data_IF_606671113148
#
_entry.id   IF_606671113148
#
_cell.length_a   1.000
_cell.length_b   1.000
_cell.length_c   1.000
_cell.angle_alpha   90.00
_cell.angle_beta   90.00
_cell.angle_gamma   90.00
#
_symmetry.space_group_name_H-M   'P 1'
#
loop_
_entity.id
_entity.type
_entity.pdbx_description
1 polymer ?
#
# COMPACT_ATOMS: atom_id res chain seq x y z
N UNK A 1 -7.07 -13.79 10.07
CA UNK A 1 -7.04 -13.34 11.34
C UNK A 1 -7.34 -11.80 10.54
N UNK A 2 -8.85 -11.62 10.63
CA UNK A 2 -8.81 -10.59 10.02
C UNK A 2 -8.87 -8.89 11.11
N UNK A 3 -7.47 -8.24 10.42
CA UNK A 3 -7.02 -7.02 11.88
C UNK A 3 -8.20 -5.96 11.65
N UNK A 4 -8.90 -5.72 13.11
CA UNK A 4 -9.52 -4.66 12.51
C UNK A 4 -9.18 -3.26 12.30
N UNK A 5 -10.02 -2.50 11.45
CA UNK A 5 -9.71 -1.00 10.95
C UNK A 5 -8.91 -1.55 9.75
N UNK A 6 -8.57 -2.21 9.04
CA UNK A 6 -7.66 -2.74 7.61
C UNK A 6 -8.55 -2.24 6.53
N UNK A 7 -8.61 -1.08 5.40
CA UNK A 7 -9.52 -0.77 4.73
C UNK A 7 -8.37 -0.81 3.62
N UNK A 8 -9.00 -0.95 2.22
CA UNK A 8 -8.29 -0.80 0.83
C UNK A 8 -8.71 0.54 0.11
N UNK A 9 -7.85 1.27 -0.44
CA UNK A 9 -8.08 2.51 -1.31
C UNK A 9 -7.98 2.24 -2.08
N UNK A 10 -8.78 1.85 -3.25
CA UNK A 10 -8.99 1.70 -4.74
C UNK A 10 -9.22 3.04 -5.63
N UNK A 11 -9.54 3.78 -4.86
CA UNK A 11 -9.96 5.49 -5.52
C UNK A 11 -11.71 5.79 -5.63
N UNK A 12 -12.40 4.60 -5.50
CA UNK A 12 -13.49 4.46 -5.62
C UNK A 12 -14.26 5.33 -4.49
N UNK A 13 -14.11 5.80 -3.56
CA UNK A 13 -14.45 6.84 -2.30
C UNK A 13 -14.32 8.35 -3.52
N UNK A 14 -13.46 8.91 -3.80
CA UNK A 14 -12.53 9.93 -4.78
C UNK A 14 -13.49 9.84 -6.22
N UNK A 15 -14.03 9.08 -6.89
CA UNK A 15 -14.82 8.83 -7.97
C UNK A 15 -16.32 9.56 -7.63
N UNK A 16 -16.86 9.10 -6.61
CA UNK A 16 -18.17 8.92 -5.99
C UNK A 16 -18.16 10.56 -5.37
N UNK A 17 -16.86 11.81 -5.32
CA UNK A 17 -17.28 12.62 -4.35
C UNK A 17 -17.62 13.84 -5.26
N UNK A 18 -18.46 14.48 -4.76
CA UNK A 18 -19.59 15.42 -5.26
C UNK A 18 -18.52 17.15 -4.78
N UNK A 19 -17.57 17.47 -5.22
CA UNK A 19 -16.79 18.66 -4.54
C UNK A 19 -17.19 19.70 -5.01
N UNK A 20 -17.90 20.89 -4.19
CA UNK A 20 -18.42 22.05 -5.02
C UNK A 20 -17.09 23.43 -4.47
N UNK A 21 -16.86 24.30 -5.18
CA UNK A 21 -15.92 25.82 -5.11
C UNK A 21 -16.70 26.51 -3.97
N UNK A 22 -15.78 26.93 -2.76
CA UNK A 22 -16.00 27.84 -2.00
C UNK A 22 -16.24 29.20 -3.02
N UNK A 23 -17.48 29.72 -3.13
CA UNK A 23 -17.87 30.88 -3.97
C UNK A 23 -17.47 30.88 -5.47
N UNK A 24 -18.74 31.51 -5.89
CA UNK A 24 -18.78 31.31 -7.39
C UNK A 24 -17.63 33.04 -7.69
N UNK A 25 -17.62 33.80 -7.07
CA UNK A 25 -16.77 34.68 -7.63
C UNK A 25 -15.38 34.81 -7.15
N UNK A 26 -14.95 33.79 -6.89
CA UNK A 26 -13.26 34.58 -6.86
C UNK A 26 -12.71 33.97 -7.41
N UNK A 27 -11.39 34.27 -7.77
CA UNK A 27 -10.33 33.71 -8.41
C UNK A 27 -9.71 32.68 -7.89
N UNK A 28 -9.42 31.32 -8.55
CA UNK A 28 -8.08 30.48 -7.59
C UNK A 28 -7.36 30.05 -8.55
N UNK A 29 -6.33 29.92 -7.54
CA UNK A 29 -4.90 30.13 -8.47
C UNK A 29 -4.41 28.66 -8.44
N UNK A 30 -4.18 27.72 -9.69
CA UNK A 30 -4.01 26.29 -9.26
C UNK A 30 -3.29 25.77 -8.10
N UNK A 31 -2.44 26.60 -7.49
CA UNK A 31 -2.14 25.74 -6.22
C UNK A 31 -2.98 25.72 -5.01
N UNK A 32 -3.70 26.95 -4.83
CA UNK A 32 -5.38 26.60 -4.36
C UNK A 32 -6.13 26.06 -4.58
N UNK A 33 -6.70 25.72 -5.54
CA UNK A 33 -6.98 24.49 -6.69
C UNK A 33 -6.79 22.94 -6.13
N UNK A 34 -5.49 22.69 -6.11
CA UNK A 34 -4.94 21.72 -5.77
C UNK A 34 -4.74 21.39 -4.59
N UNK A 35 -4.76 22.68 -3.40
CA UNK A 35 -4.63 22.26 -1.77
C UNK A 35 -6.03 21.93 -1.69
N UNK A 36 -7.26 22.64 -2.14
CA UNK A 36 -8.51 22.15 -1.92
C UNK A 36 -8.84 20.96 -2.31
N UNK A 37 -8.08 20.17 -3.39
CA UNK A 37 -8.80 19.03 -3.56
C UNK A 37 -8.21 18.00 -2.80
N UNK A 38 -6.46 18.01 -2.70
CA UNK A 38 -5.72 17.13 -1.59
C UNK A 38 -6.50 17.13 -0.45
N UNK A 39 -7.26 18.24 0.05
CA UNK A 39 -7.64 17.96 1.66
C UNK A 39 -9.21 17.33 1.25
N UNK A 40 -9.85 17.89 0.12
CA UNK A 40 -11.08 17.23 0.04
C UNK A 40 -11.19 15.63 -0.06
N UNK A 41 -10.00 15.25 -0.92
CA UNK A 41 -9.48 14.07 -0.66
C UNK A 41 -8.83 13.11 0.08
N UNK A 42 -8.58 14.26 1.10
CA UNK A 42 -7.61 13.38 2.76
C UNK A 42 -8.89 13.46 3.19
N UNK A 43 -10.36 14.24 3.68
CA UNK A 43 -11.18 14.79 4.36
C UNK A 43 -12.30 12.74 3.50
N UNK A 44 -12.12 12.50 2.57
CA UNK A 44 -12.95 11.39 1.86
C UNK A 44 -11.91 10.24 2.18
N UNK A 45 -11.02 10.26 2.70
CA UNK A 45 -10.04 8.90 2.60
C UNK A 45 -9.55 8.82 4.22
N UNK A 46 -10.40 8.74 5.13
CA UNK A 46 -10.48 9.23 6.61
C UNK A 46 -8.94 10.21 7.47
N UNK A 47 -9.01 11.26 6.23
CA UNK A 47 -7.86 12.12 6.70
C UNK A 47 -6.54 11.96 6.50
N UNK A 48 -6.68 10.93 5.94
CA UNK A 48 -5.43 10.31 5.21
C UNK A 48 -4.41 11.49 3.96
N UNK A 49 -3.18 11.88 4.05
CA UNK A 49 -2.34 12.30 3.29
C UNK A 49 -1.50 11.86 2.34
N UNK A 50 -2.39 11.92 1.22
CA UNK A 50 -1.69 10.86 0.00
C UNK A 50 -0.19 11.56 0.01
N UNK A 51 0.11 10.37 -0.29
CA UNK A 51 1.88 10.22 -0.70
C UNK A 51 1.79 11.03 -1.94
N UNK A 52 3.25 11.73 -2.23
CA UNK A 52 3.67 12.95 -3.34
C UNK A 52 4.16 12.19 -4.76
N UNK A 53 4.07 10.98 -3.97
CA UNK A 53 4.01 10.07 -5.83
C UNK A 53 2.68 10.21 -6.21
N UNK A 54 1.76 9.57 -5.09
CA UNK A 54 0.55 9.71 -6.15
C UNK A 54 -0.04 10.89 -6.60
N UNK A 55 0.50 12.27 -5.80
CA UNK A 55 -0.09 13.28 -6.10
C UNK A 55 0.60 13.46 -7.66
N UNK A 56 1.61 13.18 -7.70
CA UNK A 56 2.56 14.08 -9.30
C UNK A 56 1.88 12.83 -10.18
N UNK A 57 1.90 11.35 -10.18
CA UNK A 57 0.84 10.45 -10.90
C UNK A 57 -0.49 11.27 -11.40
N UNK A 58 -1.30 11.75 -10.64
CA UNK A 58 -2.10 12.41 -10.80
C UNK A 58 -1.85 13.22 -11.56
N UNK A 59 -1.49 14.46 -11.26
CA UNK A 59 -0.72 15.52 -12.45
C UNK A 59 -0.52 15.27 -13.37
N UNK A 60 0.26 14.30 -13.45
CA UNK A 60 0.78 13.53 -14.82
C UNK A 60 -0.28 13.35 -15.87
N UNK A 61 -1.30 12.71 -15.68
CA UNK A 61 -2.73 12.32 -16.26
C UNK A 61 -3.59 13.70 -16.80
N UNK A 62 -2.97 14.82 -16.14
CA UNK A 62 -3.98 16.08 -16.53
C UNK A 62 -3.20 16.90 -17.68
N UNK A 63 -4.54 16.92 -19.19
CA UNK A 63 -4.03 17.15 -19.81
C UNK A 63 -3.57 18.65 -19.98
N UNK A 64 -2.36 18.85 -20.67
CA UNK A 64 -1.21 20.18 -20.48
C UNK A 64 -0.70 20.54 -19.62
N UNK A 65 -0.43 20.02 -18.65
CA UNK A 65 0.50 20.26 -17.22
C UNK A 65 1.62 20.42 -17.31
N UNK A 66 1.66 21.97 -17.42
CA UNK A 66 3.32 22.50 -17.09
C UNK A 66 2.81 22.79 -15.30
N UNK A 67 3.27 22.04 -14.12
CA UNK A 67 3.28 22.48 -12.76
C UNK A 67 3.42 24.04 -12.82
N UNK A 68 4.74 24.49 -12.94
CA UNK A 68 5.24 25.36 -12.62
C UNK A 68 4.19 26.78 -13.08
N UNK A 69 3.86 26.66 -13.91
CA UNK A 69 2.72 27.35 -14.79
C UNK A 69 1.15 27.61 -14.49
N UNK A 70 0.59 25.90 -14.16
CA UNK A 70 -0.28 25.92 -13.55
C UNK A 70 -0.62 26.43 -12.28
N UNK A 71 0.34 26.25 -11.30
CA UNK A 71 0.18 26.60 -9.57
C UNK A 71 -0.28 28.21 -9.85
N UNK A 72 0.47 29.06 -10.95
CA UNK A 72 0.40 30.67 -11.01
C UNK A 72 -0.41 30.87 -11.52
N UNK A 73 -1.35 30.18 -12.39
CA UNK A 73 -2.50 30.64 -13.05
C UNK A 73 -3.55 30.79 -12.67
N UNK A 74 -4.23 31.88 -12.73
CA UNK A 74 -5.53 32.24 -12.16
C UNK A 74 -6.92 31.53 -12.90
N UNK A 75 -7.57 30.81 -12.57
CA UNK A 75 -8.44 30.06 -12.88
C UNK A 75 -10.10 30.75 -12.61
N UNK A 76 -11.18 30.85 -13.15
CA UNK A 76 -12.38 31.18 -13.11
C UNK A 76 -13.23 29.64 -12.91
N UNK A 77 -14.27 29.87 -12.09
CA UNK A 77 -15.00 29.12 -11.09
C UNK A 77 -15.74 27.68 -12.15
N UNK A 78 -15.69 27.80 -13.76
CA UNK A 78 -16.16 26.66 -14.25
C UNK A 78 -14.93 26.42 -14.18
N UNK A 79 -13.82 26.92 -15.14
CA UNK A 79 -12.58 26.02 -15.37
C UNK A 79 -11.95 25.66 -14.24
N UNK A 80 -11.67 26.30 -13.25
CA UNK A 80 -11.92 25.68 -12.34
C UNK A 80 -12.65 24.28 -11.37
N UNK A 81 -13.57 24.47 -11.48
CA UNK A 81 -14.33 23.55 -10.87
C UNK A 81 -14.33 21.75 -12.09
N UNK A 82 -14.19 22.10 -12.97
CA UNK A 82 -13.69 21.13 -13.75
C UNK A 82 -12.34 20.91 -13.39
N UNK A 83 -11.38 21.77 -13.63
CA UNK A 83 -10.12 20.69 -13.16
C UNK A 83 -9.99 20.11 -12.01
N UNK A 84 -10.44 20.93 -10.86
CA UNK A 84 -10.64 19.63 -9.60
C UNK A 84 -11.43 18.76 -9.50
N UNK A 85 -12.38 18.22 -10.47
CA UNK A 85 -12.62 17.04 -11.02
C UNK A 85 -11.84 16.21 -11.29
N UNK A 86 -11.49 16.55 -12.62
CA UNK A 86 -10.47 16.33 -12.94
C UNK A 86 -9.16 15.57 -12.15
N UNK A 87 -8.82 16.36 -11.70
CA UNK A 87 -7.46 16.30 -10.68
C UNK A 87 -8.05 14.97 -9.59
N UNK A 88 -9.28 14.91 -9.25
CA UNK A 88 -9.85 13.92 -8.57
C UNK A 88 -9.77 12.60 -8.95
N UNK A 89 -10.51 12.88 -10.37
CA UNK A 89 -10.47 11.88 -10.87
C UNK A 89 -9.49 11.16 -11.49
N UNK A 90 -8.19 11.87 -11.50
CA UNK A 90 -7.10 11.66 -11.96
C UNK A 90 -6.68 10.68 -10.58
N UNK A 91 -6.46 11.18 -9.79
CA UNK A 91 -6.30 10.43 -8.27
C UNK A 91 -6.59 9.23 -8.20
N UNK A 92 -8.13 9.45 -8.30
CA UNK A 92 -9.19 7.67 -8.25
C UNK A 92 -8.81 6.84 -9.42
N UNK A 93 -7.95 7.33 -10.50
CA UNK A 93 -7.29 6.56 -11.45
C UNK A 93 -6.32 5.95 -10.72
N UNK A 94 -5.08 6.70 -10.14
CA UNK A 94 -3.90 6.16 -9.97
C UNK A 94 -4.01 4.82 -8.69
N UNK A 95 -5.10 5.12 -7.73
CA UNK A 95 -5.53 4.32 -6.61
C UNK A 95 -6.45 3.09 -7.45
N UNK A 96 -6.88 3.57 -8.55
CA UNK A 96 -7.82 2.00 -9.07
C UNK A 96 -6.30 1.63 -9.87
N UNK A 97 -5.21 1.72 -10.42
CA UNK A 97 -3.97 1.01 -10.71
C UNK A 97 -2.96 0.67 -9.53
N UNK A 98 -3.01 1.35 -8.72
CA UNK A 98 -1.75 0.79 -7.18
C UNK A 98 -2.98 1.43 -6.06
N UNK A 99 -3.57 0.29 -5.91
CA UNK A 99 -4.67 0.76 -4.53
C UNK A 99 -3.43 0.49 -3.15
N UNK A 100 -3.92 1.23 -2.00
CA UNK A 100 -3.54 1.51 -0.79
C UNK A 100 -4.34 0.49 0.38
N UNK A 101 -3.32 -0.01 0.64
CA UNK A 101 -3.54 -0.79 2.35
C UNK A 101 -3.86 0.42 3.06
N UNK A 102 -4.43 0.86 4.16
CA UNK A 102 -4.53 1.66 5.13
C UNK A 102 -4.78 0.75 6.67
N UNK A 103 -4.52 1.41 7.82
CA UNK A 103 -5.26 1.12 9.06
C UNK A 103 -5.51 2.57 9.25
N UNK A 104 -6.96 2.45 9.95
CA UNK A 104 -7.44 3.07 10.74
C UNK A 104 -7.02 2.96 12.53
N UNK A 105 -6.44 3.79 13.01
CA UNK A 105 -6.24 3.53 14.18
C UNK A 105 -7.14 4.63 15.21
N UNK A 106 -7.96 4.11 15.71
CA UNK A 106 -8.81 4.75 16.64
C UNK A 106 -8.76 3.95 18.02
N UNK A 107 -7.66 3.13 19.15
CA UNK A 107 -7.45 3.17 19.83
C UNK A 107 -8.22 1.93 20.26
N UNK A 108 -9.14 1.17 19.64
CA UNK A 108 -9.79 0.26 19.92
C UNK A 108 -9.33 -1.26 19.97
N UNK A 109 -7.98 -1.29 19.12
CA UNK A 109 -6.93 -2.45 19.08
C UNK A 109 -6.27 -2.45 20.23
N UNK A 110 -5.97 -1.74 20.77
CA UNK A 110 -5.00 -1.23 22.24
C UNK A 110 -6.33 -1.61 23.52
N UNK A 111 -7.50 -1.03 23.39
CA UNK A 111 -8.89 -1.37 24.47
C UNK A 111 -8.62 -3.18 24.12
N UNK A 112 -8.71 -3.49 23.17
CA UNK A 112 -8.91 -4.88 23.22
C UNK A 112 -7.46 -5.67 24.05
N UNK A 113 -6.29 -5.36 24.00
CA UNK A 113 -5.14 -6.00 24.94
C UNK A 113 -5.47 -5.27 26.13
N UNK A 114 -6.23 -4.20 26.86
CA UNK A 114 -6.49 -3.74 28.25
C UNK A 114 -7.47 -4.14 28.60
N UNK A 115 -8.03 -5.04 27.95
CA UNK A 115 -9.69 -5.09 28.71
C UNK A 115 -9.65 -6.00 29.37
N UNK A 116 -8.68 -7.35 28.84
CA UNK A 116 -8.70 -8.28 29.66
C UNK A 116 -7.13 -8.42 30.35
N UNK A 117 -6.86 -8.68 31.90
CA UNK A 117 -5.83 -8.59 32.31
C UNK A 117 -4.57 -9.92 32.00
N UNK A 118 -5.03 -10.89 31.75
CA UNK A 118 -4.10 -12.09 30.87
C UNK A 118 -3.46 -11.39 29.64
N UNK A 119 -4.59 -10.82 28.58
CA UNK A 119 -4.02 -10.50 27.42
C UNK A 119 -2.76 -9.31 27.77
N UNK A 120 -3.32 -8.77 28.36
CA UNK A 120 -2.31 -7.44 28.96
C UNK A 120 -0.81 -8.10 29.25
N UNK A 121 -1.32 -8.84 30.47
CA UNK A 121 -0.39 -9.63 30.91
C UNK A 121 1.35 -10.42 29.61
N UNK A 122 0.43 -11.13 29.11
CA UNK A 122 0.81 -11.65 27.95
C UNK A 122 1.75 -10.85 27.02
N UNK A 123 1.32 -9.53 26.88
CA UNK A 123 1.57 -8.37 25.79
C UNK A 123 2.90 -7.81 26.65
N UNK A 124 2.66 -7.59 27.59
CA UNK A 124 3.59 -6.99 28.41
C UNK A 124 4.67 -8.08 28.31
N UNK A 125 5.08 -9.32 28.78
CA UNK A 125 5.92 -10.12 28.97
C UNK A 125 6.75 -10.23 27.56
N UNK A 126 5.94 -10.81 26.51
CA UNK A 126 6.78 -10.86 25.51
C UNK A 126 7.34 -9.79 24.57
N UNK A 127 6.77 -8.35 24.72
CA UNK A 127 7.36 -7.14 24.56
C UNK A 127 8.89 -6.98 25.28
N UNK A 128 8.59 -7.49 26.90
CA UNK A 128 10.21 -7.43 27.74
C UNK A 128 10.96 -8.27 27.50
N UNK A 129 10.50 -9.66 27.28
CA UNK A 129 11.35 -10.68 26.37
C UNK A 129 12.07 -10.49 25.45
N UNK A 130 11.42 -9.72 24.43
CA UNK A 130 11.84 -9.28 23.28
C UNK A 130 13.08 -7.78 23.27
N UNK A 131 12.78 -6.70 24.36
CA UNK A 131 13.65 -6.08 24.12
C UNK A 131 14.55 -6.35 25.30
N UNK A 132 14.59 -7.61 26.42
CA UNK A 132 15.49 -7.82 27.27
C UNK A 132 16.52 -8.84 26.49
N UNK A 133 17.32 -8.24 25.36
CA UNK A 133 18.12 -9.20 24.32
C UNK A 133 19.21 -10.22 25.28
N UNK A 134 19.57 -9.10 26.63
CA UNK A 134 21.28 -9.87 26.92
C UNK A 134 20.51 -10.53 28.14
N UNK A 135 19.23 -10.77 28.42
CA UNK A 135 18.70 -11.89 29.41
C UNK A 135 19.03 -11.48 30.58
N UNK A 136 18.92 -9.95 31.04
CA UNK A 136 19.67 -9.81 32.38
C UNK A 136 18.28 -9.51 33.32
N UNK A 137 17.12 -9.41 32.99
CA UNK A 137 16.18 -9.69 33.89
C UNK A 137 15.58 -8.32 34.13
N UNK A 138 16.04 -7.08 33.12
CA UNK A 138 15.79 -5.89 33.28
C UNK A 138 16.37 -4.99 32.12
N UNK A 139 15.14 -3.99 31.91
CA UNK A 139 15.39 -3.32 30.97
C UNK A 139 15.40 -1.70 31.22
N UNK A 140 16.01 -0.87 30.30
CA UNK A 140 16.06 1.05 30.67
C UNK A 140 14.56 1.30 30.18
N UNK A 141 13.82 2.23 30.91
CA UNK A 141 12.63 3.11 31.13
C UNK A 141 12.17 3.49 29.52
N UNK A 142 13.48 3.63 28.63
CA UNK A 142 13.69 4.08 27.48
C UNK A 142 13.52 3.27 26.53
N UNK A 143 13.25 1.73 27.11
CA UNK A 143 12.84 0.98 26.27
C UNK A 143 11.05 0.84 26.35
N UNK A 144 10.71 1.52 26.31
CA UNK A 144 8.78 1.63 26.50
C UNK A 144 9.07 2.37 24.92
N UNK A 145 9.75 3.45 24.68
CA UNK A 145 9.43 3.40 23.05
C UNK A 145 9.65 2.32 21.97
N UNK A 146 10.71 1.49 22.05
CA UNK A 146 11.05 0.60 21.06
C UNK A 146 9.84 -0.78 21.72
N UNK A 147 9.39 -0.37 22.76
CA UNK A 147 8.08 -1.75 22.64
C UNK A 147 6.51 -0.59 22.11
N UNK A 148 6.59 0.18 22.10
CA UNK A 148 6.08 0.98 21.00
C UNK A 148 5.96 0.68 19.70
N UNK A 149 7.24 0.91 19.41
CA UNK A 149 7.88 0.53 17.93
C UNK A 149 7.13 -1.32 17.86
N UNK A 150 8.26 -1.84 18.65
CA UNK A 150 7.82 -3.22 18.36
C UNK A 150 6.26 -3.42 17.96
N UNK A 151 5.50 -2.91 18.93
CA UNK A 151 3.79 -3.23 18.51
C UNK A 151 3.51 -2.54 17.44
N UNK A 152 3.96 -1.07 16.89
CA UNK A 152 3.71 -0.91 15.53
C UNK A 152 2.42 -0.35 15.54
N UNK A 153 1.84 -0.25 13.99
CA UNK A 153 0.48 -0.09 13.36
C UNK A 153 -0.18 -1.09 13.35
N UNK A 154 0.87 -2.46 13.10
CA UNK A 154 -0.38 -3.81 13.40
C UNK A 154 -0.89 -4.10 14.80
N UNK A 155 -0.43 -3.44 15.76
CA UNK A 155 -0.80 -3.58 17.32
C UNK A 155 -1.95 -2.30 17.80
N UNK A 156 -2.11 -1.33 16.88
CA UNK A 156 -2.82 -0.26 16.86
C UNK A 156 -1.78 1.01 17.41
N UNK A 157 -0.42 1.02 17.39
CA UNK A 157 0.41 2.14 17.57
C UNK A 157 0.56 2.89 16.49
N UNK A 158 0.31 4.31 16.15
CA UNK A 158 0.46 4.63 15.34
C UNK A 158 2.06 5.39 14.94
N UNK A 159 3.08 5.14 13.97
CA UNK A 159 4.04 5.68 13.52
C UNK A 159 4.19 7.49 14.35
N UNK A 160 5.55 7.19 15.03
CA UNK A 160 5.88 8.19 15.33
C UNK A 160 5.67 10.32 14.76
N UNK A 161 5.99 9.74 13.51
CA UNK A 161 5.73 10.86 12.47
C UNK A 161 4.92 11.29 12.12
N UNK A 162 3.65 10.76 12.30
CA UNK A 162 1.94 10.76 12.15
C UNK A 162 1.38 11.16 13.41
N UNK A 163 2.13 10.93 14.22
CA UNK A 163 1.21 11.11 15.81
C UNK A 163 2.24 11.25 17.05
N UNK A 164 2.47 12.96 16.53
CA UNK A 164 3.61 13.81 17.38
C UNK A 164 3.38 13.47 19.07
N UNK A 165 2.26 13.32 19.43
CA UNK A 165 1.56 13.01 21.04
C UNK A 165 2.07 12.12 21.52
N UNK A 166 2.39 10.74 20.67
CA UNK A 166 3.12 9.74 21.41
C UNK A 166 4.05 10.04 22.20
N UNK A 167 4.99 11.23 21.81
CA UNK A 167 6.51 11.45 22.53
C UNK A 167 6.09 12.55 23.98
N UNK A 168 4.54 12.91 24.01
CA UNK A 168 4.47 13.82 24.75
C UNK A 168 3.63 13.45 26.02
N UNK A 169 2.83 11.74 25.74
CA UNK A 169 2.16 11.01 26.54
C UNK A 169 3.74 10.27 27.04
N UNK A 170 4.50 9.44 26.56
CA UNK A 170 6.38 9.20 27.25
C UNK A 170 6.20 9.94 27.70
N UNK A 171 6.41 11.13 27.90
CA UNK A 171 7.44 12.39 28.60
C UNK A 171 6.61 12.51 30.11
N UNK A 172 5.28 12.27 29.69
CA UNK A 172 4.14 12.35 30.94
C UNK A 172 4.36 11.49 31.73
N UNK A 173 4.54 10.85 30.96
CA UNK A 173 4.49 9.19 32.11
C UNK A 173 6.30 8.77 32.75
N UNK A 174 6.72 9.84 31.91
CA UNK A 174 8.27 9.34 32.73
C UNK A 174 9.41 8.04 31.86
N UNK A 175 9.02 7.93 30.72
CA UNK A 175 9.24 6.96 30.57
C UNK A 175 10.96 7.18 29.18
N UNK A 176 11.15 8.37 29.49
CA UNK A 176 12.45 8.69 28.58
C UNK A 176 13.86 8.69 30.03
N UNK A 177 13.67 7.79 31.00
CA UNK A 177 14.63 7.81 31.94
C UNK A 177 15.68 6.51 31.70
N UNK A 178 16.82 6.71 32.40
CA UNK A 178 17.74 5.57 32.39
C UNK A 178 17.69 4.44 33.27
N UNK A 179 16.37 4.41 34.21
CA UNK A 179 16.00 3.75 35.13
C UNK A 179 16.01 2.18 34.97
N UNK A 180 16.56 1.26 35.53
CA UNK A 180 16.08 -0.34 35.00
C UNK A 180 14.52 -0.47 35.48
N UNK A 181 14.00 -1.03 34.80
CA UNK A 181 12.70 -1.96 35.02
C UNK A 181 12.58 -3.34 35.02
N UNK A 182 12.25 -3.49 36.03
CA UNK A 182 12.32 -5.61 35.69
C UNK A 182 10.89 -5.25 35.28
N UNK A 183 10.65 -6.87 34.78
CA UNK A 183 9.07 -6.73 33.69
C UNK A 183 8.05 -6.67 34.42
N UNK A 184 7.81 -6.66 35.90
CA UNK A 184 6.42 -5.98 36.49
C UNK A 184 6.26 -4.79 36.49
N UNK A 185 7.60 -3.81 37.31
CA UNK A 185 7.56 -2.64 36.20
C UNK A 185 7.75 -2.08 35.25
N UNK A 186 7.74 -2.90 34.34
CA UNK A 186 7.49 -2.52 32.60
C UNK A 186 6.21 -2.38 32.38
N UNK A 187 5.35 -3.99 33.01
CA UNK A 187 4.03 -3.61 32.95
C UNK A 187 3.08 -2.51 33.33
N UNK A 188 3.32 -2.37 34.75
CA UNK A 188 3.16 -1.30 35.31
C UNK A 188 2.90 0.48 35.15
N UNK A 189 4.11 0.57 33.82
CA UNK A 189 4.32 1.38 33.27
C UNK A 189 3.75 1.87 31.97
N UNK A 190 3.71 0.84 31.39
CA UNK A 190 3.35 0.52 29.63
C UNK A 190 1.56 0.74 29.83
N UNK A 191 1.43 0.14 30.72
CA UNK A 191 -0.33 -0.09 30.69
C UNK A 191 -0.85 1.28 30.84
N UNK A 192 -1.02 2.61 31.71
CA UNK A 192 -1.23 3.72 31.45
C UNK A 192 -0.84 4.26 30.69
N UNK A 193 0.24 3.76 29.63
CA UNK A 193 0.67 4.70 28.41
C UNK A 193 -0.25 4.36 27.32
N UNK A 194 -0.52 2.91 26.92
CA UNK A 194 -1.57 2.61 26.28
C UNK A 194 -2.76 2.85 26.43
N UNK A 195 -3.38 3.04 27.32
CA UNK A 195 -4.74 3.38 27.86
C UNK A 195 -4.62 5.24 26.98
N UNK A 196 -3.89 5.95 27.85
CA UNK A 196 -3.30 7.14 27.16
C UNK A 196 -3.75 7.22 25.77
N UNK A 197 -2.61 6.81 24.95
CA UNK A 197 -2.61 6.25 23.77
C UNK A 197 -4.03 5.97 23.26
N UNK A 198 -4.81 5.04 23.00
CA UNK A 198 -6.15 4.24 22.98
C UNK A 198 -7.12 5.79 23.16
N UNK A 199 -6.42 6.30 24.11
CA UNK A 199 -8.14 7.78 24.92
C UNK A 199 -7.79 8.86 23.71
N UNK A 200 -6.31 9.04 23.37
CA UNK A 200 -6.16 9.96 22.10
C UNK A 200 -6.31 9.83 20.65
N UNK A 201 -5.84 8.34 20.56
CA UNK A 201 -6.69 7.89 19.09
C UNK A 201 -8.54 8.14 19.18
N UNK A 202 -8.99 8.03 20.39
CA UNK A 202 -10.52 7.95 19.82
C UNK A 202 -10.88 9.40 19.85
N UNK A 203 -10.02 10.72 20.42
CA UNK A 203 -10.82 11.55 20.03
C UNK A 203 -10.59 11.77 18.87
N UNK A 204 -9.49 11.36 18.36
CA UNK A 204 -8.80 11.89 16.94
C UNK A 204 -7.94 10.57 16.41
N UNK A 205 -8.28 9.86 15.46
CA UNK A 205 -7.61 8.48 14.27
C UNK A 205 -6.78 9.09 14.04
N UNK A 206 -5.45 8.18 13.51
CA UNK A 206 -5.12 8.41 12.93
C UNK A 206 -4.93 7.34 11.68
N UNK A 207 -4.42 7.35 10.48
CA UNK A 207 -4.43 6.55 9.21
C UNK A 207 -3.45 6.35 8.58
N UNK A 208 -2.56 5.06 8.98
CA UNK A 208 -1.40 5.05 8.53
C UNK A 208 -1.58 3.81 6.80
N UNK A 209 -0.74 4.43 6.43
CA UNK A 209 -0.61 3.39 5.26
C UNK A 209 0.46 2.00 5.46
N UNK A 210 -0.07 1.24 5.44
CA UNK A 210 0.58 -0.31 5.20
C UNK A 210 1.54 -0.62 4.13
N UNK A 211 2.24 -0.95 4.55
CA UNK A 211 3.67 -1.74 3.84
C UNK A 211 3.10 -2.96 2.58
N UNK A 212 1.88 -2.59 2.06
CA UNK A 212 1.70 -3.84 1.21
C UNK A 212 0.99 -3.54 -0.18
N UNK A 213 1.66 -3.98 -0.98
CA UNK A 213 0.98 -3.81 -2.29
C UNK A 213 0.13 -5.00 -2.92
N UNK A 214 -1.03 -4.11 -3.25
CA UNK A 214 -2.00 -5.32 -3.67
C UNK A 214 -1.46 -5.01 -5.16
N UNK A 215 -1.42 -6.18 -5.58
CA UNK A 215 -1.54 -6.85 -7.22
C UNK A 215 -2.79 -7.37 -8.00
N UNK A 216 -3.79 -6.18 -8.48
CA UNK A 216 -4.70 -6.78 -9.19
C UNK A 216 -5.08 -6.58 -10.47
N UNK A 217 -4.23 -6.94 -11.17
CA UNK A 217 -3.90 -6.74 -12.57
C UNK A 217 -4.07 -5.76 -13.56
N UNK A 218 -4.48 -4.61 -13.12
CA UNK A 218 -4.29 -3.03 -13.80
C UNK A 218 -3.31 -2.78 -14.54
N UNK A 219 -2.01 -3.30 -14.15
CA UNK A 219 -0.93 -3.00 -14.52
C UNK A 219 -0.83 -3.76 -16.05
N UNK A 220 -1.37 -5.71 -15.61
CA UNK A 220 -1.00 -6.46 -16.76
C UNK A 220 -2.42 -5.78 -18.14
N UNK A 221 -3.35 -5.79 -17.47
CA UNK A 221 -4.34 -5.15 -18.45
C UNK A 221 -4.01 -3.78 -19.09
N UNK A 222 -3.00 -3.01 -18.82
CA UNK A 222 -2.56 -1.71 -19.43
C UNK A 222 -1.70 -2.31 -20.56
N UNK A 223 -0.64 -3.27 -20.32
CA UNK A 223 0.27 -4.10 -20.77
C UNK A 223 -0.05 -4.20 -22.12
N UNK A 224 -1.68 -5.07 -22.04
CA UNK A 224 -2.05 -5.70 -23.24
C UNK A 224 -2.51 -4.64 -23.79
N UNK A 225 -3.01 -3.46 -23.17
CA UNK A 225 -3.98 -2.43 -24.59
C UNK A 225 -2.84 -1.72 -25.17
N UNK A 226 -1.32 -1.76 -24.65
CA UNK A 226 -0.67 -0.56 -25.16
C UNK A 226 0.48 -1.68 -26.34
N UNK A 227 -0.03 -1.76 -27.29
CA UNK A 227 0.55 -2.54 -28.95
C UNK A 227 2.20 -2.63 -28.55
N UNK A 228 2.44 -1.16 -28.12
CA UNK A 228 4.15 -1.10 -28.39
C UNK A 228 4.89 -1.80 -27.42
N UNK A 229 4.28 -1.52 -26.31
CA UNK A 229 4.59 -2.09 -24.94
C UNK A 229 4.89 -3.82 -24.84
N UNK A 230 3.67 -4.00 -25.53
CA UNK A 230 3.12 -5.57 -25.60
C UNK A 230 3.97 -6.19 -26.55
N UNK A 231 4.38 -5.48 -27.89
CA UNK A 231 5.44 -6.25 -29.06
C UNK A 231 6.85 -6.24 -28.05
N UNK A 232 7.62 -5.22 -27.58
CA UNK A 232 8.40 -4.94 -26.49
C UNK A 232 8.23 -5.87 -25.83
N UNK A 233 7.96 -6.51 -24.93
CA UNK A 233 7.61 -7.55 -23.98
C UNK A 233 7.55 -8.60 -24.52
N UNK A 234 7.09 -8.94 -25.52
CA UNK A 234 7.04 -10.10 -26.95
C UNK A 234 8.20 -10.27 -27.31
N UNK A 235 9.25 -9.74 -27.68
CA UNK A 235 10.27 -9.72 -28.42
C UNK A 235 11.80 -10.39 -27.16
N UNK A 236 11.71 -9.45 -26.49
CA UNK A 236 12.15 -9.92 -25.07
C UNK A 236 11.77 -11.47 -24.33
N UNK A 237 11.05 -12.19 -24.26
CA UNK A 237 10.32 -13.58 -24.06
C UNK A 237 11.00 -14.54 -25.55
N UNK A 238 10.58 -14.01 -26.36
CA UNK A 238 11.27 -14.67 -27.73
C UNK A 238 13.08 -14.54 -27.96
N UNK A 239 13.46 -13.49 -27.47
CA UNK A 239 15.18 -13.19 -27.30
C UNK A 239 15.40 -14.36 -26.18
N UNK A 240 14.88 -14.82 -25.33
CA UNK A 240 15.16 -15.77 -24.03
C UNK A 240 14.79 -17.10 -24.50
N UNK A 241 14.11 -17.23 -25.15
CA UNK A 241 13.77 -18.67 -25.51
C UNK A 241 14.59 -18.99 -27.07
N UNK A 242 15.42 -18.35 -27.50
CA UNK A 242 16.34 -17.87 -28.56
C UNK A 242 17.37 -18.72 -27.87
N UNK A 243 17.89 -17.80 -26.38
CA UNK A 243 19.08 -18.31 -25.85
C UNK A 243 18.93 -19.71 -25.04
N UNK A 244 17.90 -20.59 -25.08
CA UNK A 244 17.62 -21.53 -23.78
C UNK A 244 17.65 -22.92 -24.81
N UNK A 245 18.06 -23.79 -24.23
CA UNK A 245 18.41 -25.33 -24.89
C UNK A 245 17.25 -25.95 -25.17
N UNK A 246 16.58 -26.42 -26.58
CA UNK A 246 15.53 -26.87 -27.42
C UNK A 246 15.05 -28.04 -26.68
N UNK A 247 15.20 -28.22 -25.19
CA UNK A 247 14.42 -29.21 -24.30
C UNK A 247 13.61 -28.68 -23.53
N UNK A 248 13.71 -26.82 -23.19
CA UNK A 248 12.47 -26.57 -22.55
C UNK A 248 11.44 -26.20 -23.11
N UNK A 249 10.32 -26.31 -22.82
CA UNK A 249 8.85 -26.23 -23.06
C UNK A 249 8.39 -24.87 -23.04
N UNK A 250 7.92 -24.63 -23.71
CA UNK A 250 7.24 -22.81 -24.09
C UNK A 250 6.96 -22.41 -22.76
N UNK A 251 6.05 -23.38 -22.43
CA UNK A 251 5.36 -22.47 -20.67
C UNK A 251 6.41 -22.38 -19.78
N UNK A 252 7.23 -23.49 -19.50
CA UNK A 252 8.29 -23.32 -18.59
C UNK A 252 9.41 -21.45 -18.95
N UNK A 253 10.00 -21.57 -20.12
CA UNK A 253 10.16 -19.99 -20.63
C UNK A 253 9.61 -19.54 -20.63
N UNK A 254 7.90 -18.85 -20.90
CA UNK A 254 7.61 -18.00 -20.22
C UNK A 254 7.13 -18.00 -18.98
N UNK A 255 7.24 -19.04 -18.24
CA UNK A 255 6.77 -18.99 -16.89
C UNK A 255 8.03 -18.08 -16.17
N UNK A 256 9.14 -18.83 -16.88
CA UNK A 256 10.10 -18.03 -16.42
C UNK A 256 10.64 -16.79 -16.62
N UNK A 257 10.04 -16.04 -17.78
CA UNK A 257 10.36 -14.93 -17.74
C UNK A 257 9.47 -13.94 -16.55
N UNK A 258 8.03 -14.30 -16.80
CA UNK A 258 7.19 -13.62 -16.23
C UNK A 258 7.35 -13.92 -14.95
N UNK A 259 7.90 -14.88 -14.30
CA UNK A 259 8.60 -14.65 -12.55
C UNK A 259 10.11 -13.88 -12.47
N UNK A 260 10.38 -13.76 -13.43
CA UNK A 260 11.54 -13.27 -13.35
C UNK A 260 11.28 -11.49 -13.75
N UNK A 261 10.77 -10.85 -14.32
CA UNK A 261 10.18 -9.88 -14.80
C UNK A 261 8.58 -9.16 -13.93
N UNK A 262 8.69 -9.87 -12.85
CA UNK A 262 7.24 -9.88 -12.37
C UNK A 262 6.93 -7.95 -12.06
N UNK A 263 7.98 -7.81 -11.43
CA UNK A 263 7.93 -6.44 -11.14
C UNK A 263 7.63 -5.30 -11.71
N UNK A 264 8.27 -5.66 -12.84
CA UNK A 264 8.18 -4.52 -14.28
C UNK A 264 6.88 -4.77 -15.00
N UNK A 265 6.56 -6.04 -14.97
CA UNK A 265 4.72 -6.52 -15.75
C UNK A 265 3.66 -6.26 -15.11
N UNK A 266 3.55 -5.51 -13.66
CA UNK A 266 2.89 -5.87 -12.34
C UNK A 266 2.14 -6.69 -12.04
N UNK A 267 3.12 -7.81 -12.42
CA UNK A 267 2.51 -9.20 -11.63
C UNK A 267 3.45 -9.54 -10.03
N UNK A 268 2.74 -10.18 -9.53
CA UNK A 268 2.85 -10.44 -8.12
C UNK A 268 4.38 -11.78 -7.97
N UNK A 269 5.58 -11.19 -7.09
CA UNK A 269 6.99 -11.95 -7.22
C UNK A 269 6.04 -13.65 -6.78
N UNK A 270 6.76 -14.37 -7.05
CA UNK A 270 6.33 -15.96 -6.92
C UNK A 270 7.11 -16.63 -5.36
N UNK A 271 8.38 -15.75 -5.41
CA UNK A 271 9.35 -15.79 -4.17
C UNK A 271 8.77 -15.14 -2.83
N UNK A 272 8.49 -16.58 -2.19
CA UNK A 272 8.42 -15.88 -0.58
C UNK A 272 6.69 -15.69 -0.85
N UNK A 273 5.59 -16.11 -1.83
CA UNK A 273 4.29 -15.41 -1.96
C UNK A 273 3.34 -16.88 -2.32
N UNK A 274 2.81 -17.46 -1.39
CA UNK A 274 2.38 -19.02 -1.86
C UNK A 274 0.86 -18.42 -2.86
N UNK A 275 0.16 -17.39 -2.44
CA UNK A 275 -1.01 -16.95 -3.24
C UNK A 275 -0.49 -16.55 -4.73
N UNK A 276 0.81 -15.98 -4.50
CA UNK A 276 1.54 -16.16 -6.47
C UNK A 276 1.91 -17.14 -6.80
N UNK A 277 2.23 -18.17 -6.26
CA UNK A 277 2.96 -19.43 -6.25
C UNK A 277 1.33 -20.20 -7.14
N UNK A 278 0.16 -19.90 -6.42
CA UNK A 278 -0.79 -20.74 -6.55
C UNK A 278 -1.64 -19.93 -8.09
N UNK A 279 -1.20 -18.72 -8.23
CA UNK A 279 -1.77 -18.24 -8.92
C UNK A 279 -0.64 -18.69 -10.46
N UNK A 280 0.16 -18.52 -10.57
CA UNK A 280 1.09 -19.18 -11.51
C UNK A 280 0.58 -20.96 -11.89
N UNK A 281 0.60 -21.77 -10.70
CA UNK A 281 0.09 -22.71 -10.90
C UNK A 281 -0.95 -22.83 -11.65
N UNK A 282 -2.37 -22.34 -11.20
CA UNK A 282 -3.30 -22.45 -11.65
C UNK A 282 -3.32 -21.87 -13.58
N UNK A 283 -2.90 -20.66 -13.69
CA UNK A 283 -2.79 -20.01 -15.40
C UNK A 283 -2.16 -21.54 -16.38
N UNK A 284 -1.00 -21.72 -15.35
CA UNK A 284 0.20 -22.52 -16.08
C UNK A 284 -0.38 -24.19 -16.39
N UNK A 285 -0.94 -24.93 -15.36
CA UNK A 285 -1.62 -25.92 -15.09
C UNK A 285 -2.86 -26.67 -17.02
N UNK A 286 -3.04 -25.36 -17.40
CA UNK A 286 -4.14 -25.96 -18.22
C UNK A 286 -3.56 -25.54 -19.71
N UNK A 287 -2.14 -25.88 -19.79
CA UNK A 287 -1.39 -25.68 -21.00
C UNK A 287 -1.03 -26.32 -21.84
N UNK A 288 -1.45 -26.85 -22.43
CA UNK A 288 -0.62 -28.16 -23.34
C UNK A 288 0.16 -27.79 -24.04
N UNK A 289 1.54 -28.76 -23.66
CA UNK A 289 2.77 -28.73 -24.55
C UNK A 289 2.61 -28.83 -25.96
N UNK A 290 2.25 -28.23 -26.42
CA UNK A 290 2.48 -27.99 -28.61
C UNK A 290 3.52 -28.61 -28.80
N UNK A 291 3.47 -29.39 -29.46
CA UNK A 291 4.78 -29.90 -30.19
C UNK A 291 4.39 -29.42 -31.54
N UNK A 292 4.92 -28.64 -32.34
CA UNK A 292 5.67 -28.42 -33.65
C UNK A 292 6.01 -27.54 -34.52
N UNK A 293 6.78 -27.72 -35.28
CA UNK A 293 8.50 -26.67 -35.57
C UNK A 293 7.85 -25.73 -36.63
N UNK A 294 6.83 -25.04 -37.60
CA UNK A 294 7.39 -24.31 -38.34
C UNK A 294 6.06 -23.01 -38.48
N UNK A 295 5.34 -23.09 -37.28
CA UNK A 295 4.42 -21.72 -37.50
C UNK A 295 4.32 -21.27 -36.07
N UNK A 296 5.88 -21.53 -35.22
CA UNK A 296 6.43 -21.18 -33.92
C UNK A 296 5.81 -19.59 -33.03
N UNK A 297 6.25 -18.81 -34.03
CA UNK A 297 5.72 -17.62 -33.24
C UNK A 297 5.09 -16.86 -33.31
N UNK A 298 3.93 -16.71 -33.97
CA UNK A 298 2.78 -16.56 -34.09
C UNK A 298 1.83 -16.85 -32.99
N UNK A 299 1.97 -18.38 -33.04
CA UNK A 299 1.42 -19.91 -31.94
C UNK A 299 2.20 -19.20 -30.39
N UNK A 300 2.96 -19.12 -30.80
CA UNK A 300 3.97 -18.42 -29.44
C UNK A 300 3.75 -16.74 -28.83
N UNK A 301 3.14 -16.07 -29.55
CA UNK A 301 3.04 -14.92 -29.57
C UNK A 301 1.53 -14.69 -28.78
N UNK A 302 0.81 -15.84 -29.73
CA UNK A 302 -0.48 -15.68 -29.18
C UNK A 302 -1.21 -16.52 -27.50
N UNK A 303 0.31 -17.80 -27.47
CA UNK A 303 0.04 -17.89 -26.14
C UNK A 303 0.29 -17.24 -25.38
N UNK A 304 1.16 -16.24 -25.60
CA UNK A 304 1.79 -15.35 -24.06
C UNK A 304 0.84 -14.28 -23.98
N UNK A 305 -0.02 -13.89 -24.59
CA UNK A 305 -0.94 -12.98 -24.81
C UNK A 305 -2.19 -13.84 -24.14
N UNK A 306 -2.36 -14.97 -24.26
CA UNK A 306 -3.86 -15.96 -23.44
C UNK A 306 -3.41 -15.67 -22.03
N UNK A 307 -1.88 -15.88 -22.13
CA UNK A 307 -1.28 -16.15 -20.48
C UNK A 307 -1.72 -14.69 -19.60
N UNK A 308 -1.25 -13.90 -20.44
CA UNK A 308 -1.34 -12.42 -19.87
C UNK A 308 -2.68 -12.02 -19.71
N UNK A 309 -3.62 -12.17 -20.39
CA UNK A 309 -5.00 -12.29 -20.20
C UNK A 309 -5.60 -12.82 -19.20
N UNK A 310 -5.65 -14.24 -19.24
CA UNK A 310 -5.87 -14.62 -18.05
C UNK A 310 -5.32 -14.69 -16.40
N UNK A 311 -4.19 -14.22 -16.76
CA UNK A 311 -3.22 -13.46 -14.89
C UNK A 311 -4.20 -12.53 -15.16
N UNK A 312 -4.40 -11.53 -16.05
CA UNK A 312 -4.99 -10.08 -15.54
C UNK A 312 -6.45 -10.62 -14.98
N UNK A 313 -7.09 -11.49 -15.60
CA UNK A 313 -8.48 -11.73 -15.41
C UNK A 313 -8.72 -12.26 -14.01
N UNK A 314 -7.94 -13.32 -13.61
CA UNK A 314 -7.50 -14.03 -12.15
C UNK A 314 -7.16 -12.71 -11.00
N UNK A 315 -5.95 -12.16 -11.38
CA UNK A 315 -5.85 -10.92 -10.50
C UNK A 315 -6.88 -9.88 -9.96
N UNK A 316 -7.71 -10.00 -11.31
CA UNK A 316 -9.10 -8.94 -10.84
C UNK A 316 -10.20 -9.44 -9.99
N UNK A 317 -10.09 -10.47 -9.91
CA UNK A 317 -11.17 -11.64 -9.24
C UNK A 317 -10.42 -11.64 -8.11
N UNK A 318 -9.13 -12.01 -8.04
CA UNK A 318 -8.72 -12.26 -6.84
C UNK A 318 -7.10 -11.50 -6.82
N UNK A 319 -7.25 -10.27 -6.51
CA UNK A 319 -6.07 -9.82 -5.46
C UNK A 319 -4.59 -10.25 -4.94
N UNK A 320 -3.51 -10.06 -5.37
CA UNK A 320 -2.85 -11.14 -4.76
C UNK A 320 -1.66 -9.59 -3.65
N UNK A 321 -1.86 -10.05 -2.29
CA UNK A 321 -1.41 -9.30 -1.00
C UNK A 321 0.46 -9.31 -0.94
N UNK A 322 0.88 -8.22 -1.34
CA UNK A 322 2.40 -8.95 -1.38
C UNK A 322 2.92 -7.69 -0.14
N UNK A 323 3.85 -7.99 1.42
CA UNK A 323 4.13 -7.38 1.78
C UNK A 323 5.75 -6.69 1.13
N UNK A 324 5.56 -5.52 1.54
CA UNK A 324 7.20 -5.10 0.90
C UNK A 324 8.08 -4.55 2.12
N UNK A 325 9.22 -4.84 1.94
CA UNK A 325 10.39 -4.61 2.86
C UNK A 325 10.75 -3.17 2.56
N UNK A 326 10.46 -2.55 3.75
CA UNK A 326 10.38 -0.94 3.71
C UNK A 326 12.47 -1.02 3.54
#
# INVERSE_FOLDING_TARGET
MSVPGVVVLDGTHLRSLHVSLPVADVNFTGAQLLDLADSKASDSLFGLSLPSTIKLAALTRMPAFDDATFRSTELTGDRASKLLHDYLSAIADVLKDDPLVVSILDGNSLRLFLEDEDDFAMLAENLFTDLDTEDKGKISKSEIRNALVHMGVDMGIPPFSEFPLLNEILKKHGAEGEEELGQAQFAELLQPILQEIADALAEKHVVAIQNIKIVNGSHVRKLLEDEKQMNDVMDKILLEKDSKKKDEGSAQIIRGFLEKHAKELGLPPSEGNEAAVLLYDSVFANMESSENADELDTKFREQVKNILENLAELLESNPVYCVTDN
#
